data_IF_205875447785
#
_entry.id   IF_205875447785
#
_cell.length_a   1.000
_cell.length_b   1.000
_cell.length_c   1.000
_cell.angle_alpha   90.00
_cell.angle_beta   90.00
_cell.angle_gamma   90.00
#
_symmetry.space_group_name_H-M   'P 1'
#
loop_
_entity.id
_entity.type
_entity.pdbx_description
1 polymer ?
#
# COMPACT_ATOMS: atom_id res chain seq x y z
N UNK A 1 12.59 -20.21 -19.47
CA UNK A 1 10.72 -20.55 -20.31
C UNK A 1 10.29 -21.83 -19.64
N UNK A 2 9.45 -21.86 -19.21
CA UNK A 2 9.03 -22.90 -18.51
C UNK A 2 8.53 -24.08 -19.71
N UNK A 3 8.38 -25.45 -19.46
CA UNK A 3 7.84 -26.43 -20.23
C UNK A 3 6.26 -26.39 -20.22
N UNK A 4 5.58 -26.19 -19.10
CA UNK A 4 4.33 -25.95 -19.17
C UNK A 4 3.68 -24.87 -17.43
N UNK A 5 2.60 -24.32 -17.36
CA UNK A 5 2.19 -23.59 -16.86
C UNK A 5 1.89 -24.45 -14.86
N UNK A 6 2.63 -25.39 -14.84
CA UNK A 6 2.61 -26.09 -13.68
C UNK A 6 3.85 -26.29 -13.12
N UNK A 7 4.67 -26.51 -14.45
CA UNK A 7 6.47 -25.89 -13.26
C UNK A 7 6.41 -24.45 -13.03
N UNK A 8 5.69 -23.36 -13.86
CA UNK A 8 5.78 -22.03 -13.96
C UNK A 8 5.46 -21.80 -12.35
N UNK A 9 4.02 -22.59 -12.00
CA UNK A 9 3.09 -22.40 -10.54
C UNK A 9 4.31 -22.15 -9.28
N UNK A 10 5.32 -23.30 -9.50
CA UNK A 10 6.31 -23.62 -8.22
C UNK A 10 7.03 -22.35 -8.17
N UNK A 11 7.33 -21.18 -9.11
CA UNK A 11 8.31 -20.37 -9.32
C UNK A 11 7.53 -19.05 -8.27
N UNK A 12 6.15 -19.20 -8.00
CA UNK A 12 5.38 -18.16 -7.55
C UNK A 12 5.96 -18.23 -6.04
N UNK A 13 6.03 -16.94 -5.47
CA UNK A 13 6.14 -16.85 -3.95
C UNK A 13 4.96 -16.20 -3.84
N UNK A 14 4.35 -16.52 -2.63
CA UNK A 14 3.39 -15.38 -1.95
C UNK A 14 3.00 -15.94 -0.60
N UNK A 15 3.06 -14.66 0.07
CA UNK A 15 2.61 -15.28 1.51
C UNK A 15 0.84 -14.09 1.67
N UNK A 16 0.52 -14.88 2.07
CA UNK A 16 -0.98 -14.33 2.21
C UNK A 16 -1.25 -13.25 3.84
N UNK A 17 -0.25 -14.14 4.63
CA UNK A 17 -0.94 -13.97 6.37
C UNK A 17 0.36 -12.33 6.57
N UNK A 18 1.15 -12.04 5.64
CA UNK A 18 2.04 -10.80 5.72
C UNK A 18 1.12 -9.61 6.10
N UNK A 19 1.30 -8.59 7.86
CA UNK A 19 0.17 -7.35 7.92
C UNK A 19 1.01 -6.26 7.24
N UNK A 20 1.53 -6.33 6.32
CA UNK A 20 1.70 -4.74 5.26
C UNK A 20 0.89 -5.00 3.95
N UNK A 21 0.12 -6.89 3.46
CA UNK A 21 -0.86 -6.93 2.53
C UNK A 21 -0.70 -8.65 1.45
N UNK A 22 -1.29 -8.72 1.30
CA UNK A 22 -1.46 -10.26 0.19
C UNK A 22 0.01 -9.78 -0.56
N UNK A 23 1.22 -10.46 -0.37
CA UNK A 23 2.39 -10.42 -1.21
C UNK A 23 2.12 -12.01 -2.11
N UNK A 24 2.58 -11.00 -3.26
CA UNK A 24 2.93 -12.14 -4.23
C UNK A 24 3.92 -11.43 -5.75
N UNK A 25 4.51 -12.25 -5.84
CA UNK A 25 5.74 -12.19 -6.66
C UNK A 25 6.08 -13.43 -7.69
N UNK A 26 5.82 -12.92 -9.22
CA UNK A 26 6.24 -14.07 -9.98
C UNK A 26 7.78 -14.42 -10.12
N UNK A 27 8.69 -13.50 -9.73
CA UNK A 27 10.27 -14.22 -9.79
C UNK A 27 10.63 -13.71 -8.85
N UNK A 28 12.01 -14.03 -8.13
CA UNK A 28 12.81 -13.50 -7.82
C UNK A 28 14.19 -13.05 -8.45
N UNK A 29 14.49 -11.38 -9.03
CA UNK A 29 15.33 -10.65 -9.70
C UNK A 29 16.84 -11.57 -9.59
N UNK A 30 17.48 -12.38 -10.38
CA UNK A 30 18.53 -12.17 -10.59
C UNK A 30 20.10 -11.33 -10.78
N UNK A 31 20.41 -11.17 -11.95
CA UNK A 31 21.11 -9.87 -12.96
C UNK A 31 20.38 -8.68 -12.39
N UNK A 32 21.52 -7.54 -12.03
CA UNK A 32 20.62 -6.28 -12.33
C UNK A 32 21.67 -5.28 -13.59
N UNK A 33 20.69 -4.56 -14.09
CA UNK A 33 21.25 -3.84 -14.99
C UNK A 33 22.22 -2.90 -14.56
N UNK A 34 23.40 -2.79 -14.99
CA UNK A 34 24.55 -1.75 -14.51
C UNK A 34 23.83 -0.25 -14.46
N UNK A 35 22.91 0.25 -15.58
CA UNK A 35 22.70 1.70 -15.78
C UNK A 35 21.69 2.02 -14.11
N UNK A 36 21.22 1.11 -13.92
CA UNK A 36 20.56 0.90 -12.71
C UNK A 36 21.04 1.28 -11.33
N UNK A 37 22.41 0.62 -11.21
CA UNK A 37 23.55 0.67 -10.20
C UNK A 37 24.20 2.36 -10.57
N UNK A 38 24.43 2.95 -11.53
CA UNK A 38 24.71 3.80 -12.29
C UNK A 38 24.22 5.15 -11.75
N UNK A 39 22.76 5.28 -11.72
CA UNK A 39 21.73 6.17 -11.33
C UNK A 39 21.79 6.44 -10.13
N UNK A 40 21.68 4.75 -9.15
CA UNK A 40 21.69 4.95 -7.85
C UNK A 40 23.19 5.76 -7.26
N UNK A 41 24.08 5.66 -8.14
CA UNK A 41 25.21 6.36 -7.62
C UNK A 41 25.37 7.50 -8.01
N UNK A 42 24.69 7.94 -9.16
CA UNK A 42 24.45 9.45 -9.58
C UNK A 42 23.75 10.48 -8.59
N UNK A 43 22.73 9.71 -7.96
CA UNK A 43 21.71 10.36 -7.48
C UNK A 43 22.46 10.57 -5.94
N UNK A 44 23.14 9.46 -5.42
CA UNK A 44 24.22 9.59 -4.22
C UNK A 44 25.14 10.68 -4.09
N UNK A 45 25.75 11.09 -5.40
CA UNK A 45 26.26 11.38 -5.20
C UNK A 45 26.18 13.03 -5.79
N UNK A 46 24.89 13.63 -6.11
CA UNK A 46 24.10 14.86 -7.02
C UNK A 46 23.62 15.16 -5.32
N UNK A 47 22.56 14.63 -4.41
CA UNK A 47 22.25 14.85 -3.50
C UNK A 47 23.20 15.10 -2.37
N UNK A 48 24.43 14.37 -2.33
CA UNK A 48 24.98 13.90 -0.97
C UNK A 48 24.42 14.30 0.63
N UNK A 49 25.20 14.01 1.45
CA UNK A 49 25.12 13.92 2.65
C UNK A 49 24.18 15.46 2.92
N UNK A 50 24.52 16.63 2.78
CA UNK A 50 23.49 17.79 2.89
C UNK A 50 21.89 17.86 2.04
N UNK A 51 22.42 17.13 1.01
CA UNK A 51 20.60 17.22 -0.14
C UNK A 51 19.76 16.00 0.59
N UNK A 52 20.55 14.84 0.90
CA UNK A 52 19.62 13.79 1.43
C UNK A 52 18.86 14.40 3.16
N UNK A 53 20.13 15.03 4.11
CA UNK A 53 19.47 15.67 5.23
C UNK A 53 18.55 16.38 5.27
N UNK A 54 18.43 16.98 4.25
CA UNK A 54 17.25 18.68 3.85
C UNK A 54 16.19 17.94 3.90
N UNK A 55 15.93 16.91 2.32
CA UNK A 55 14.90 16.45 2.19
C UNK A 55 14.13 15.15 3.45
N UNK A 56 14.90 14.51 4.18
CA UNK A 56 14.77 13.79 4.91
C UNK A 56 13.89 14.41 6.31
N UNK A 57 14.65 15.70 6.35
CA UNK A 57 14.19 16.62 7.76
C UNK A 57 12.42 17.19 7.45
N UNK A 58 12.18 17.50 5.89
CA UNK A 58 10.98 18.02 5.37
C UNK A 58 9.97 16.99 5.63
N UNK A 59 10.16 15.62 5.28
CA UNK A 59 9.29 14.83 5.14
C UNK A 59 9.44 13.89 6.78
N UNK A 60 10.16 14.13 7.58
CA UNK A 60 9.98 13.57 8.94
C UNK A 60 9.12 14.52 9.40
N UNK A 61 9.19 15.76 9.05
CA UNK A 61 8.54 17.07 9.93
C UNK A 61 7.22 16.89 9.53
N UNK A 62 6.99 16.56 8.19
CA UNK A 62 5.48 16.29 7.43
C UNK A 62 4.61 15.14 8.14
N UNK A 63 5.56 13.54 8.22
CA UNK A 63 5.09 12.73 9.07
C UNK A 63 4.68 12.86 10.68
N UNK A 64 5.56 13.96 11.35
CA UNK A 64 5.31 14.11 12.43
C UNK A 64 4.01 15.16 12.71
N UNK A 65 3.56 15.99 11.68
CA UNK A 65 2.38 16.90 11.24
C UNK A 65 0.97 16.01 11.13
N UNK A 66 1.27 15.04 10.42
CA UNK A 66 0.62 14.23 9.83
C UNK A 66 0.14 13.48 10.99
N UNK A 67 0.51 12.49 11.75
CA UNK A 67 0.78 11.85 12.64
C UNK A 67 -0.59 13.12 14.02
N UNK A 68 0.23 13.88 14.16
CA UNK A 68 -1.01 14.89 15.16
C UNK A 68 -1.90 15.12 14.52
N UNK A 69 -1.72 15.77 13.68
CA UNK A 69 -3.41 15.95 12.71
C UNK A 69 -4.52 14.88 12.50
N UNK A 70 -3.96 13.55 12.19
CA UNK A 70 -4.27 12.33 12.48
C UNK A 70 -5.19 12.11 13.80
N UNK A 71 -4.46 12.09 14.45
CA UNK A 71 -5.01 12.34 16.21
C UNK A 71 -5.81 12.91 16.92
N UNK A 72 -6.39 13.88 16.18
CA UNK A 72 -7.21 15.06 16.32
C UNK A 72 -8.68 14.73 15.56
N UNK A 73 -8.27 13.72 14.75
CA UNK A 73 -9.91 13.19 13.80
C UNK A 73 -10.49 12.28 14.89
N UNK A 74 -11.55 13.04 15.05
CA UNK A 74 -12.62 11.67 16.13
C UNK A 74 -12.62 10.27 15.56
N UNK A 75 -12.53 9.20 16.32
CA UNK A 75 -12.55 7.65 15.31
C UNK A 75 -11.38 7.56 14.82
N UNK A 76 -10.43 8.07 14.88
CA UNK A 76 -9.12 7.69 13.84
C UNK A 76 -7.98 7.77 14.92
N UNK A 77 -7.35 6.57 14.49
CA UNK A 77 -5.95 6.04 15.73
C UNK A 77 -4.88 5.48 14.76
N UNK A 78 -3.94 6.28 15.14
CA UNK A 78 -2.55 6.00 14.67
C UNK A 78 -1.49 4.73 14.96
N UNK A 79 -0.90 3.98 14.44
CA UNK A 79 -0.70 2.87 15.06
C UNK A 79 0.69 3.41 15.52
N UNK A 80 0.99 2.66 16.59
CA UNK A 80 2.37 3.11 16.98
C UNK A 80 3.00 4.03 17.15
N UNK A 81 4.07 4.70 17.27
CA UNK A 81 4.95 5.66 16.96
C UNK A 81 5.57 6.01 16.06
N UNK A 82 4.98 6.87 14.79
CA UNK A 82 5.95 6.40 13.72
C UNK A 82 7.42 7.46 13.95
N UNK A 83 8.66 6.65 13.34
CA UNK A 83 9.77 7.64 13.81
C UNK A 83 10.19 7.71 12.08
N UNK A 84 9.85 7.54 11.02
CA UNK A 84 10.39 7.36 10.02
C UNK A 84 8.90 8.23 9.02
N UNK A 85 9.09 8.47 7.55
CA UNK A 85 8.30 8.62 6.64
C UNK A 85 7.00 8.08 6.48
N UNK A 86 6.55 6.63 7.24
CA UNK A 86 5.02 5.86 7.04
C UNK A 86 4.30 6.44 7.99
N UNK A 87 3.47 6.35 8.08
CA UNK A 87 2.41 6.96 8.82
C UNK A 87 1.31 6.08 8.65
N UNK A 88 0.85 4.87 9.62
CA UNK A 88 -0.16 4.07 9.53
C UNK A 88 -1.23 4.48 10.38
N UNK A 89 -2.66 4.07 10.57
CA UNK A 89 -3.48 4.42 10.94
C UNK A 89 -5.01 3.42 10.38
N UNK A 90 -5.85 4.08 11.64
CA UNK A 90 -7.07 3.16 11.57
C UNK A 90 -8.27 3.83 12.23
N UNK A 91 -9.30 3.15 11.56
CA UNK A 91 -11.02 4.11 12.46
C UNK A 91 -11.11 2.94 13.54
N UNK A 92 -12.24 3.44 14.07
CA UNK A 92 -12.61 3.11 15.66
C UNK A 92 -14.00 2.67 15.55
N UNK A 93 -14.73 3.58 14.71
CA UNK A 93 -16.03 3.84 14.22
C UNK A 93 -16.75 3.42 12.64
N UNK A 94 -16.07 3.06 12.22
CA UNK A 94 -15.97 3.02 10.51
C UNK A 94 -15.17 1.89 9.83
N UNK A 95 -15.68 1.40 8.97
CA UNK A 95 -14.76 0.09 8.53
C UNK A 95 -13.57 0.91 7.59
N UNK A 96 -12.10 1.01 8.12
CA UNK A 96 -11.05 1.82 7.22
C UNK A 96 -10.81 1.28 5.92
N UNK A 97 -11.02 -0.48 5.31
CA UNK A 97 -10.89 -0.46 4.05
C UNK A 97 -12.01 0.10 3.58
N UNK A 98 -13.06 0.06 3.39
CA UNK A 98 -14.30 1.23 3.13
C UNK A 98 -13.94 2.87 3.03
N UNK A 99 -13.26 2.91 4.15
CA UNK A 99 -13.26 4.66 4.20
C UNK A 99 -12.01 4.67 3.07
N UNK A 100 -10.66 3.77 3.01
CA UNK A 100 -9.53 3.55 2.25
C UNK A 100 -10.13 3.83 0.61
N UNK A 101 -11.09 2.62 0.38
CA UNK A 101 -11.83 2.84 -1.09
C UNK A 101 -12.39 4.53 -1.61
N UNK A 102 -12.69 4.69 -0.52
CA UNK A 102 -13.82 6.49 -0.83
C UNK A 102 -12.72 7.19 -1.25
N UNK A 103 -11.53 6.66 -0.53
CA UNK A 103 -10.20 7.75 -0.54
C UNK A 103 -9.48 7.35 -1.72
N UNK A 104 -9.32 6.29 -2.68
CA UNK A 104 -9.20 5.86 -3.72
C UNK A 104 -9.81 6.65 -5.09
N UNK A 105 -11.30 6.82 -5.07
CA UNK A 105 -11.78 7.37 -5.53
C UNK A 105 -11.67 8.60 -5.59
N UNK A 106 -11.17 9.46 -4.46
CA UNK A 106 -10.68 10.64 -4.57
C UNK A 106 -9.42 11.30 -5.32
N UNK A 107 -8.60 9.79 -5.43
CA UNK A 107 -7.54 10.18 -6.04
C UNK A 107 -6.07 9.97 -4.99
N UNK A 108 -6.68 9.55 -3.65
CA UNK A 108 -5.64 9.50 -2.75
C UNK A 108 -5.15 7.45 -3.10
N UNK A 109 -3.73 7.48 -2.79
CA UNK A 109 -3.74 6.12 -3.62
C UNK A 109 -2.23 5.97 -1.76
N UNK A 110 -3.28 5.28 -0.80
CA UNK A 110 -2.90 4.74 0.02
C UNK A 110 -3.00 3.10 -0.08
N UNK A 111 -1.60 2.64 1.13
CA UNK A 111 -1.61 1.19 1.08
C UNK A 111 -2.57 0.87 2.07
N UNK A 112 -3.07 -0.57 1.62
CA UNK A 112 -3.93 -0.95 2.72
C UNK A 112 -2.63 -1.95 3.59
N UNK A 113 -3.36 -2.40 4.57
CA UNK A 113 -2.89 -3.20 5.86
C UNK A 113 -3.95 -4.01 6.23
N UNK A 114 -3.35 -5.30 6.96
CA UNK A 114 -4.31 -6.25 7.31
C UNK A 114 -3.61 -6.82 8.54
N UNK A 115 -4.59 -7.17 9.50
CA UNK A 115 -4.01 -7.89 11.03
C UNK A 115 -3.02 -6.96 11.50
N UNK A 116 -3.58 -5.90 12.40
CA UNK A 116 -5.00 -5.37 12.11
C UNK A 116 -5.42 -4.60 10.69
N UNK A 117 -6.00 -4.26 10.45
CA UNK A 117 -6.72 -3.68 9.19
C UNK A 117 -6.36 -2.14 9.27
N UNK A 118 -6.03 -1.46 8.18
CA UNK A 118 -5.74 -0.42 8.39
C UNK A 118 -5.03 0.83 7.27
N UNK A 119 -4.94 1.73 6.92
CA UNK A 119 -4.15 2.12 6.13
C UNK A 119 -3.06 2.74 6.14
N UNK A 120 -2.06 3.04 5.09
CA UNK A 120 -0.89 3.64 5.36
C UNK A 120 -0.36 4.95 4.39
N UNK A 121 0.65 5.93 4.56
CA UNK A 121 0.83 6.43 3.79
C UNK A 121 2.84 6.42 3.94
N UNK A 122 3.25 6.53 2.76
CA UNK A 122 4.67 6.47 2.73
C UNK A 122 5.02 7.75 2.20
N UNK A 123 5.51 9.13 3.00
CA UNK A 123 5.86 9.92 2.73
C UNK A 123 7.12 9.86 1.49
N UNK A 124 7.18 11.01 1.04
CA UNK A 124 8.19 11.22 -0.04
C UNK A 124 8.56 12.74 0.45
N UNK A 125 9.77 13.52 -0.41
CA UNK A 125 9.84 14.55 -0.80
C UNK A 125 8.56 15.37 -1.40
N UNK A 126 8.03 14.56 -2.72
CA UNK A 126 6.67 14.82 -3.26
C UNK A 126 5.40 15.65 -2.27
N UNK A 127 5.38 14.91 -1.55
CA UNK A 127 4.05 14.82 -0.36
C UNK A 127 4.76 15.51 0.79
N UNK A 128 5.65 16.35 1.08
CA UNK A 128 6.57 16.83 2.43
C UNK A 128 5.97 18.27 1.91
N UNK A 129 4.75 18.50 2.02
CA UNK A 129 3.68 20.07 2.24
C UNK A 129 2.54 19.85 3.04
N UNK A 130 2.38 21.09 3.88
CA UNK A 130 1.02 21.21 4.18
C UNK A 130 -0.05 21.25 3.41
N UNK A 131 -0.53 21.16 2.53
CA UNK A 131 -1.63 20.83 2.00
C UNK A 131 -1.87 19.60 1.68
N UNK A 132 -0.50 18.88 1.68
CA UNK A 132 -1.02 17.74 1.08
C UNK A 132 -1.68 16.96 2.83
N UNK A 133 -1.07 17.42 3.99
CA UNK A 133 -1.95 16.76 5.12
C UNK A 133 -3.20 17.43 5.14
N UNK A 134 -3.08 18.89 4.95
CA UNK A 134 -4.63 19.45 5.23
C UNK A 134 -5.75 18.59 4.57
N UNK A 135 -5.17 18.53 3.03
CA UNK A 135 -6.06 17.46 1.79
C UNK A 135 -6.51 16.37 2.44
N UNK A 136 -5.47 15.62 3.01
CA UNK A 136 -5.89 14.33 3.38
C UNK A 136 -7.02 13.86 4.69
N UNK A 137 -6.14 14.85 5.69
CA UNK A 137 -7.49 14.94 6.66
C UNK A 137 -8.71 15.57 6.61
N UNK A 138 -9.09 16.51 5.32
CA UNK A 138 -10.19 16.80 5.34
C UNK A 138 -10.79 15.73 4.51
N UNK A 139 -10.02 15.26 3.10
CA UNK A 139 -10.98 13.95 2.50
C UNK A 139 -11.19 12.44 3.63
N UNK A 140 -10.13 12.49 4.24
CA UNK A 140 -10.36 10.90 5.19
C UNK A 140 -11.76 11.41 6.09
N UNK A 141 -12.13 13.05 6.55
CA UNK A 141 -13.13 13.13 7.45
C UNK A 141 -14.54 13.11 6.69
N UNK A 142 -14.23 14.05 5.20
CA UNK A 142 -15.43 13.11 4.20
C UNK A 142 -16.09 11.85 4.13
N UNK A 143 -14.90 10.52 3.70
CA UNK A 143 -14.71 9.87 3.32
C UNK A 143 -15.79 8.83 5.02
N UNK A 144 -14.76 9.22 5.72
CA UNK A 144 -15.29 8.22 7.80
C UNK A 144 -16.90 9.03 7.47
N UNK A 145 -17.24 10.21 7.07
CA UNK A 145 -18.75 10.89 7.28
C UNK A 145 -19.68 9.66 6.01
N UNK A 146 -19.30 9.72 5.15
CA UNK A 146 -19.74 8.89 3.66
C UNK A 146 -20.16 6.91 3.82
N UNK A 147 -18.78 6.48 4.92
CA UNK A 147 -18.90 5.28 5.11
C UNK A 147 -20.11 4.98 6.46
N UNK A 148 -20.36 5.81 7.24
CA UNK A 148 -20.40 6.08 8.30
C UNK A 148 -22.55 6.37 7.96
N UNK A 149 -22.41 6.85 6.93
CA UNK A 149 -24.29 6.75 6.55
C UNK A 149 -24.85 5.50 5.44
N UNK A 150 -24.04 4.45 5.38
CA UNK A 150 -24.27 3.28 5.16
C UNK A 150 -24.23 3.70 3.01
N UNK A 151 -23.34 4.98 2.61
CA UNK A 151 -24.12 5.66 0.91
C UNK A 151 -22.48 4.86 0.49
N UNK A 152 -21.48 4.64 1.00
CA UNK A 152 -20.17 4.00 0.07
C UNK A 152 -20.60 2.53 -0.21
N UNK A 153 -20.30 1.88 -1.01
CA UNK A 153 -20.15 0.86 -1.72
C UNK A 153 -19.06 0.47 -1.81
N UNK A 154 -18.29 -0.66 -0.96
CA UNK A 154 -16.86 -0.80 -1.55
C UNK A 154 -16.96 -1.78 -2.55
N UNK A 155 -16.18 -1.53 -3.22
CA UNK A 155 -15.90 -1.81 -4.85
C UNK A 155 -14.36 -2.24 -5.25
N UNK A 156 -13.68 -1.53 -4.29
CA UNK A 156 -12.54 -1.21 -4.66
C UNK A 156 -11.38 -2.56 -4.05
N UNK A 157 -10.12 -2.17 -3.94
CA UNK A 157 -8.53 -2.66 -3.52
C UNK A 157 -9.10 -2.70 -1.59
N UNK A 158 -10.37 -2.34 -1.00
CA UNK A 158 -10.87 -2.39 0.07
C UNK A 158 -11.67 -4.02 0.18
N UNK A 159 -12.09 -4.09 -0.45
CA UNK A 159 -13.66 -4.92 -0.38
C UNK A 159 -12.66 -6.26 -0.92
N UNK A 160 -11.52 -6.37 -1.95
CA UNK A 160 -10.46 -7.40 -1.64
C UNK A 160 -9.65 -7.96 -0.66
N UNK A 161 -9.19 -6.64 0.31
CA UNK A 161 -8.64 -7.21 1.30
C UNK A 161 -10.02 -7.95 2.83
N UNK A 162 -10.94 -7.11 2.58
CA UNK A 162 -11.97 -7.65 3.42
C UNK A 162 -12.37 -9.02 3.70
N UNK A 163 -12.44 -9.71 1.96
CA UNK A 163 -12.90 -10.63 1.42
C UNK A 163 -11.42 -11.98 1.84
N UNK A 164 -10.80 -11.43 1.64
CA UNK A 164 -9.07 -12.44 2.04
C UNK A 164 -9.28 -12.36 3.30
N UNK A 165 -9.63 -11.43 4.38
CA UNK A 165 -9.61 -11.35 6.01
C UNK A 165 -10.57 -12.39 6.37
N UNK A 166 -11.87 -12.73 5.58
CA UNK A 166 -12.84 -13.62 5.66
C UNK A 166 -12.27 -14.95 5.96
N UNK A 167 -12.07 -15.20 4.63
CA UNK A 167 -11.00 -16.61 4.74
C UNK A 167 -10.67 -17.32 5.56
N UNK A 168 -10.96 -18.35 6.42
CA UNK A 168 -9.85 -19.04 7.53
C UNK A 168 -9.01 -19.48 6.67
N UNK A 169 -9.24 -19.92 6.11
CA UNK A 169 -8.14 -20.94 4.93
C UNK A 169 -7.17 -20.17 4.17
N UNK A 170 -5.98 -19.33 4.73
CA UNK A 170 -5.49 -18.54 3.75
C UNK A 170 -4.33 -19.13 2.48
N UNK A 171 -4.63 -20.54 2.74
CA UNK A 171 -3.70 -21.45 1.65
C UNK A 171 -4.66 -21.12 0.40
N UNK A 172 -6.07 -20.98 0.56
CA UNK A 172 -7.07 -20.87 -1.04
C UNK A 172 -6.79 -19.37 -1.32
N UNK A 173 -6.37 -18.06 -0.27
CA UNK A 173 -6.28 -16.48 -0.39
C UNK A 173 -4.27 -16.67 -1.26
N UNK A 174 -3.78 -17.73 -0.83
CA UNK A 174 -2.50 -18.12 -1.43
C UNK A 174 -1.86 -18.45 -2.89
N UNK A 175 -3.31 -19.43 -3.13
CA UNK A 175 -3.64 -19.74 -4.54
C UNK A 175 -4.49 -19.36 -5.09
N UNK A 176 -5.44 -18.14 -4.62
CA UNK A 176 -5.73 -17.19 -5.95
C UNK A 176 -5.18 -16.12 -6.44
N UNK A 177 -4.13 -15.98 -5.60
CA UNK A 177 -2.99 -14.70 -5.47
C UNK A 177 -1.86 -15.38 -6.81
N UNK A 178 -1.86 -16.72 -6.49
CA UNK A 178 -0.60 -17.07 -7.95
C UNK A 178 -1.80 -17.82 -8.83
N UNK A 179 -3.05 -17.95 -8.96
CA UNK A 179 -3.56 -17.58 -10.47
C UNK A 179 -3.83 -16.58 -10.94
N UNK A 180 -4.18 -15.19 -9.80
CA UNK A 180 -4.06 -13.95 -10.82
C UNK A 180 -2.25 -13.73 -11.04
N UNK A 181 -1.01 -13.86 -10.69
CA UNK A 181 -0.21 -13.85 -11.47
C UNK A 181 0.29 -14.91 -12.66
N UNK A 182 -0.54 -15.60 -12.76
CA UNK A 182 -0.75 -17.10 -13.75
C UNK A 182 -1.13 -16.02 -15.16
N UNK A 183 -2.49 -15.05 -14.81
CA UNK A 183 -2.90 -14.22 -15.64
C UNK A 183 -1.99 -13.19 -16.28
N UNK A 184 -1.02 -12.88 -15.86
CA UNK A 184 -0.15 -11.82 -16.67
C UNK A 184 1.10 -12.69 -17.64
N UNK A 185 0.80 -14.19 -17.64
CA UNK A 185 1.61 -14.81 -18.72
C UNK A 185 0.93 -15.42 -19.51
N UNK A 186 -0.20 -15.69 -19.50
CA UNK A 186 -2.00 -15.96 -20.37
C UNK A 186 -1.41 -14.88 -21.68
N UNK A 187 -1.18 -15.43 -22.28
CA UNK A 187 -1.04 -14.91 -23.65
C UNK A 187 -2.37 -15.49 -24.59
N UNK A 188 -2.69 -14.94 -25.65
CA UNK A 188 -3.86 -15.63 -26.15
C UNK A 188 -3.66 -17.11 -26.18
N UNK A 189 -5.12 -17.64 -25.57
CA UNK A 189 -5.02 -18.99 -26.02
C UNK A 189 -4.07 -20.02 -27.25
N UNK A 190 -3.47 -20.86 -27.06
CA UNK A 190 -2.41 -21.78 -28.10
C UNK A 190 -3.86 -21.83 -29.48
N UNK A 191 -3.56 -21.66 -30.40
CA UNK A 191 -4.06 -21.76 -31.63
C UNK A 191 -4.25 -23.28 -31.80
N UNK A 192 -5.46 -24.09 -31.32
CA UNK A 192 -6.11 -25.17 -31.53
C UNK A 192 -5.63 -26.10 -32.61
#
# INVERSE_FOLDING_TARGET
MYRSHHYLHYQYFVTPNWPGGIYATHTVPGSRAGGLIAVCWASLMYHGFQGYTKVTKGIIATARNLKQRLGQVPGVKVYGDPLTSIVAFHTTEVDILKVGDVLSTKGWHLTFLQYPPGLHVCLTSLQATDDFVDGLVCDLKEAMMEVGTNSATSEGIGKVYGTAASIPDKTMVGEAAKVFLQCYYDTLPDPA
#
